data_IF_787217955504
#
_entry.id   IF_787217955504
#
_cell.length_a   1.000
_cell.length_b   1.000
_cell.length_c   1.000
_cell.angle_alpha   90.00
_cell.angle_beta   90.00
_cell.angle_gamma   90.00
#
_symmetry.space_group_name_H-M   'P 1'
#
loop_
_entity.id
_entity.type
_entity.pdbx_description
1 polymer ?
#
# COMPACT_ATOMS: atom_id res chain seq x y z
N UNK A 1 11.54 1.97 26.07
CA UNK A 1 10.94 2.31 24.57
C UNK A 1 9.95 2.02 24.07
N UNK A 2 9.24 2.98 23.84
CA UNK A 2 7.91 2.29 23.75
C UNK A 2 7.65 1.90 21.75
N UNK A 3 7.14 0.78 21.97
CA UNK A 3 7.03 0.33 20.44
C UNK A 3 6.31 1.46 19.89
N UNK A 4 6.34 2.10 18.82
CA UNK A 4 5.32 2.89 18.04
C UNK A 4 5.26 1.51 17.29
N UNK A 5 3.71 1.27 16.81
CA UNK A 5 3.20 0.97 15.93
C UNK A 5 4.03 1.35 14.76
N UNK A 6 4.76 1.19 14.12
CA UNK A 6 5.22 2.07 12.80
C UNK A 6 4.73 1.02 12.15
N UNK A 7 3.81 1.75 11.71
CA UNK A 7 2.75 1.45 10.12
C UNK A 7 3.78 1.03 9.02
N UNK A 8 3.60 -0.37 8.26
CA UNK A 8 4.40 -0.48 7.38
C UNK A 8 4.50 0.62 6.08
N UNK A 9 5.94 0.72 6.00
CA UNK A 9 6.21 2.25 4.88
C UNK A 9 5.94 1.08 3.75
N UNK A 10 5.65 2.02 2.52
CA UNK A 10 5.38 1.44 1.01
C UNK A 10 6.97 1.97 0.56
N UNK A 11 7.63 0.70 0.44
CA UNK A 11 9.22 0.75 0.26
C UNK A 11 9.28 1.36 -1.12
N UNK A 12 8.50 0.58 -1.99
CA UNK A 12 8.38 0.80 -3.42
C UNK A 12 6.73 0.58 -4.15
N UNK A 13 6.47 1.50 -4.96
CA UNK A 13 5.26 1.37 -5.51
C UNK A 13 5.69 1.76 -7.46
N UNK A 14 5.52 0.60 -8.31
CA UNK A 14 5.19 0.87 -9.94
C UNK A 14 4.42 0.91 -10.26
N UNK A 15 3.45 1.23 -10.16
CA UNK A 15 2.16 1.39 -10.59
C UNK A 15 1.71 2.91 -11.32
N UNK A 16 2.13 3.16 -12.33
CA UNK A 16 2.52 4.37 -13.30
C UNK A 16 0.72 4.98 -13.51
N UNK A 17 0.33 4.69 -13.47
CA UNK A 17 -1.17 5.56 -13.76
C UNK A 17 -2.14 5.53 -12.57
N UNK A 18 -1.16 5.04 -11.13
CA UNK A 18 -1.44 5.57 -9.70
C UNK A 18 -1.38 7.11 -9.64
N UNK A 19 -2.41 8.09 -9.13
CA UNK A 19 -2.08 9.25 -9.01
C UNK A 19 -1.56 9.54 -8.25
N UNK A 20 -1.10 8.87 -6.70
CA UNK A 20 -0.48 9.29 -5.88
C UNK A 20 0.72 9.12 -5.77
N UNK A 21 1.28 8.89 -7.45
CA UNK A 21 2.53 8.38 -7.49
C UNK A 21 3.22 9.52 -8.21
N UNK A 22 4.39 9.82 -7.35
CA UNK A 22 5.52 11.08 -7.48
C UNK A 22 6.90 10.50 -7.29
N UNK A 23 7.51 9.80 -8.32
CA UNK A 23 8.71 8.47 -7.85
C UNK A 23 8.56 7.92 -6.86
N UNK A 24 7.45 6.88 -6.75
CA UNK A 24 7.04 5.75 -5.66
C UNK A 24 5.33 7.03 -5.19
N UNK A 25 4.92 5.51 -4.34
CA UNK A 25 3.77 6.30 -3.47
C UNK A 25 3.99 7.40 -2.34
N UNK A 26 2.87 8.49 -2.59
CA UNK A 26 2.94 9.66 -1.99
C UNK A 26 1.91 9.90 -0.87
N UNK A 27 0.80 8.80 -1.27
CA UNK A 27 -0.55 8.81 -0.60
C UNK A 27 0.50 8.73 0.72
N UNK A 28 -0.60 9.53 1.82
CA UNK A 28 -0.42 9.29 3.61
C UNK A 28 -0.94 8.04 3.94
N UNK A 29 -1.96 7.33 3.65
CA UNK A 29 -2.03 6.03 4.42
C UNK A 29 -2.52 5.44 3.27
N UNK A 30 -2.01 3.78 2.37
CA UNK A 30 -3.11 3.29 1.65
C UNK A 30 -3.79 2.12 2.21
N UNK A 31 -4.48 1.53 1.62
CA UNK A 31 -5.30 0.29 2.51
C UNK A 31 -5.64 -0.98 0.97
N UNK A 32 -4.87 -1.78 1.45
CA UNK A 32 -4.97 -3.39 1.22
C UNK A 32 -6.25 -3.82 1.25
N UNK A 33 -6.92 -4.28 -0.32
CA UNK A 33 -8.33 -4.67 0.18
C UNK A 33 -8.28 -6.24 0.14
N UNK A 34 -9.27 -6.67 0.11
CA UNK A 34 -10.12 -7.80 0.33
C UNK A 34 -10.19 -8.75 -1.02
N UNK A 35 -10.13 -8.52 -1.70
CA UNK A 35 -10.18 -9.56 -2.78
C UNK A 35 -9.41 -9.80 -3.88
N UNK A 36 -8.14 -8.95 -3.62
CA UNK A 36 -6.91 -9.84 -4.34
C UNK A 36 -5.49 -9.26 -4.39
N UNK A 37 -5.85 -8.82 -2.86
CA UNK A 37 -4.18 -7.55 -2.33
C UNK A 37 -3.94 -6.98 -2.91
N UNK A 38 -5.03 -6.49 -3.77
CA UNK A 38 -4.96 -5.00 -4.61
C UNK A 38 -5.00 -3.65 -3.40
N UNK A 39 -4.41 -2.69 -3.87
CA UNK A 39 -4.43 -1.30 -3.23
C UNK A 39 -5.41 -0.62 -3.26
N UNK A 40 -6.37 -0.83 -2.64
CA UNK A 40 -8.01 -0.01 -2.95
C UNK A 40 -7.45 1.71 -3.08
N UNK A 41 -6.36 2.23 -2.37
CA UNK A 41 -5.75 3.30 -2.68
C UNK A 41 -5.53 3.81 -4.09
N UNK A 42 -5.38 2.93 -4.52
CA UNK A 42 -4.93 3.19 -6.29
C UNK A 42 -5.96 4.04 -6.93
N UNK A 43 -5.92 4.94 -7.48
CA UNK A 43 -6.57 5.93 -8.08
C UNK A 43 -5.86 6.02 -9.58
N UNK A 44 -6.90 5.63 -11.05
CA UNK A 44 -6.41 5.28 -12.32
C UNK A 44 -6.64 7.29 -12.47
N UNK A 45 -5.45 7.96 -12.34
CA UNK A 45 -5.61 9.23 -12.76
C UNK A 45 -4.45 9.83 -13.48
N UNK A 46 -4.48 11.09 -14.81
CA UNK A 46 -3.47 11.34 -15.05
C UNK A 46 -3.06 13.17 -14.05
N UNK A 47 -4.06 13.09 -13.35
CA UNK A 47 -3.86 13.97 -12.20
C UNK A 47 -2.94 13.57 -11.17
N UNK A 48 -2.55 14.68 -10.91
CA UNK A 48 -1.87 14.15 -9.62
C UNK A 48 -2.44 14.34 -8.21
N UNK A 49 -2.45 13.88 -7.12
CA UNK A 49 -3.16 13.67 -5.73
C UNK A 49 -2.17 13.83 -4.83
N UNK A 50 -2.34 14.43 -3.64
CA UNK A 50 -1.60 14.78 -2.50
C UNK A 50 -0.41 15.94 -3.21
N UNK A 51 0.40 15.98 -1.61
CA UNK A 51 1.43 16.77 -2.11
C UNK A 51 2.93 16.39 -2.93
N UNK A 52 2.63 14.75 -3.02
CA UNK A 52 4.20 14.31 -3.81
C UNK A 52 5.12 14.44 -2.14
N UNK A 53 5.17 14.35 -0.80
CA UNK A 53 5.81 14.60 0.43
C UNK A 53 5.97 13.86 1.18
N UNK A 54 4.71 13.07 1.59
CA UNK A 54 4.49 12.01 2.40
C UNK A 54 4.83 10.76 1.98
N UNK A 55 5.84 10.08 3.42
CA UNK A 55 5.90 8.38 2.76
C UNK A 55 4.70 7.88 3.13
N UNK A 56 4.42 6.97 1.81
CA UNK A 56 3.23 6.03 2.23
C UNK A 56 3.06 4.92 3.04
N UNK A 57 2.10 4.54 3.84
CA UNK A 57 2.60 3.65 5.16
C UNK A 57 1.13 2.96 4.76
N UNK A 58 0.98 1.53 5.23
CA UNK A 58 -0.08 1.19 5.06
C UNK A 58 -1.25 1.18 6.59
N UNK A 59 -2.21 2.26 6.12
CA UNK A 59 -3.23 2.07 7.33
C UNK A 59 -4.37 1.04 7.57
N UNK A 60 -4.33 -0.03 6.52
CA UNK A 60 -5.20 -0.99 6.94
C UNK A 60 -4.92 -1.69 5.69
N UNK A 61 -4.62 -3.35 6.35
CA UNK A 61 -4.99 -4.74 5.45
C UNK A 61 -6.18 -5.48 5.52
N UNK A 62 -6.79 -5.39 4.76
CA UNK A 62 -8.23 -5.99 4.48
C UNK A 62 -8.53 -7.40 4.10
N UNK A 63 -7.15 -7.80 3.58
CA UNK A 63 -7.11 -9.39 3.49
C UNK A 63 -6.55 -10.21 4.37
N UNK A 64 -7.98 -10.85 4.84
CA UNK A 64 -7.89 -11.66 6.07
C UNK A 64 -6.69 -13.03 5.77
N UNK A 65 -6.26 -13.62 4.57
CA UNK A 65 -5.38 -14.56 4.50
C UNK A 65 -3.86 -14.29 4.54
N UNK A 66 -3.74 -12.71 4.85
CA UNK A 66 -2.09 -12.19 4.46
C UNK A 66 -1.72 -12.59 5.83
N UNK A 67 -0.27 -13.78 5.76
CA UNK A 67 0.45 -13.69 7.11
C UNK A 67 0.39 -12.06 7.45
N UNK A 68 0.31 -11.06 6.99
CA UNK A 68 1.93 -10.29 7.25
C UNK A 68 0.19 -9.52 8.70
N UNK A 69 -1.27 -9.84 8.19
CA UNK A 69 -2.25 -9.29 8.80
C UNK A 69 -2.85 -9.84 10.46
N UNK A 70 -2.76 -8.85 10.87
CA UNK A 70 -3.38 -9.36 12.29
C UNK A 70 -4.01 -8.25 12.54
N UNK A 71 -5.61 -8.41 12.74
CA UNK A 71 -6.49 -7.45 13.47
C UNK A 71 -6.93 -6.36 12.40
N UNK A 72 -6.61 -6.82 10.85
CA UNK A 72 -6.83 -5.47 9.68
C UNK A 72 -5.58 -4.46 9.62
N UNK A 73 -4.31 -5.29 10.20
CA UNK A 73 -2.97 -4.14 10.61
C UNK A 73 -1.78 -4.93 9.93
N UNK A 74 -1.15 -4.25 8.66
CA UNK A 74 -0.06 -5.30 8.23
C UNK A 74 1.41 -5.06 9.31
N UNK A 75 1.68 -6.25 9.50
CA UNK A 75 2.94 -6.12 10.38
C UNK A 75 4.29 -6.29 9.64
N UNK A 76 4.25 -6.12 8.18
CA UNK A 76 5.04 -6.49 7.29
C UNK A 76 6.55 -5.51 7.44
N UNK A 77 7.89 -5.45 7.85
CA UNK A 77 9.02 -4.55 7.82
C UNK A 77 8.77 -3.06 7.29
N UNK A 78 8.29 -3.85 5.45
CA UNK A 78 7.70 -2.59 4.81
C UNK A 78 6.89 -3.24 3.66
N UNK A 79 6.26 -2.62 2.81
CA UNK A 79 5.69 -3.45 1.45
C UNK A 79 6.07 -2.87 0.09
N UNK A 80 5.80 -3.85 -0.69
CA UNK A 80 6.26 -3.61 -2.63
C UNK A 80 4.65 -3.58 -2.83
N UNK A 81 4.19 -2.31 -3.71
CA UNK A 81 3.27 -2.39 -4.37
C UNK A 81 3.87 -2.22 -6.39
N UNK A 82 3.35 -2.63 -6.74
CA UNK A 82 3.43 -2.78 -8.12
C UNK A 82 1.49 -2.96 -9.23
N UNK A 83 2.19 -2.47 -10.27
CA UNK A 83 1.04 -2.84 -11.43
C UNK A 83 1.07 -4.07 -11.84
N UNK A 84 -0.36 -4.13 -11.86
CA UNK A 84 -1.47 -5.60 -11.58
C UNK A 84 -2.86 -5.16 -12.50
N UNK A 85 -2.63 -5.49 -14.08
CA UNK A 85 -3.57 -4.85 -14.68
C UNK A 85 -3.83 -3.37 -14.89
N UNK A 86 -5.10 -3.28 -14.62
CA UNK A 86 -5.51 -1.75 -14.49
C UNK A 86 -5.73 -1.26 -13.25
N UNK A 87 -4.67 -2.07 -12.32
CA UNK A 87 -4.59 -1.48 -10.62
C UNK A 87 -3.14 -1.99 -10.18
N UNK A 88 -3.13 -1.84 -8.78
CA UNK A 88 -1.94 -1.89 -8.36
C UNK A 88 -2.15 -3.01 -7.17
N UNK A 89 -0.86 -3.74 -7.24
CA UNK A 89 -1.48 -4.88 -6.04
C UNK A 89 -0.02 -4.80 -5.11
N UNK A 90 -0.53 -5.14 -3.64
CA UNK A 90 0.55 -5.64 -2.69
C UNK A 90 0.91 -6.85 -3.04
N UNK A 91 2.63 -6.18 -3.80
CA UNK A 91 3.46 -7.51 -4.04
C UNK A 91 4.31 -8.40 -3.16
N UNK A 92 3.80 -7.83 -1.82
CA UNK A 92 4.58 -8.30 -0.30
C UNK A 92 3.27 -9.26 -0.04
N UNK A 93 2.26 -9.19 -0.05
CA UNK A 93 1.26 -10.19 -0.04
C UNK A 93 1.98 -11.87 0.32
N UNK A 94 1.51 -11.99 1.53
CA UNK A 94 1.75 -13.81 0.78
C UNK A 94 0.45 -14.49 2.09
N UNK A 95 -0.28 -15.35 1.49
CA UNK A 95 -1.50 -16.19 1.95
C UNK A 95 -0.43 -16.86 3.70
N UNK A 96 -1.22 -17.56 4.73
CA UNK A 96 -1.20 -17.75 5.73
C UNK A 96 -0.81 -20.04 5.39
#
# INVERSE_FOLDING_TARGET
MTQMLEMPRVQTCSATQCGYNHNGCTAFAITIGSRNSECDTFVDSADKGGMGKALAQVGACKRAECKHNTDLECHAPAIVVGESGDTADCMTYEAK
#
